data_IF_132234757865
#
_entry.id   IF_132234757865
#
_cell.length_a   1.000
_cell.length_b   1.000
_cell.length_c   1.000
_cell.angle_alpha   90.00
_cell.angle_beta   90.00
_cell.angle_gamma   90.00
#
_symmetry.space_group_name_H-M   'P 1'
#
loop_
_entity.id
_entity.type
_entity.pdbx_description
1 polymer ?
#
# COMPACT_ATOMS: atom_id res chain seq x y z
N UNK A 1 10.18 -5.39 12.17
CA UNK A 1 9.45 -5.46 11.41
C UNK A 1 8.46 -4.34 11.12
N UNK A 2 8.59 -3.27 10.71
CA UNK A 2 7.25 -2.59 10.59
C UNK A 2 5.80 -2.76 10.13
N UNK A 3 5.09 -3.30 10.45
CA UNK A 3 3.50 -3.27 9.93
C UNK A 3 3.06 -2.31 10.23
N UNK A 4 2.67 -1.08 9.04
CA UNK A 4 1.88 -0.10 9.18
C UNK A 4 0.38 -0.56 8.97
N UNK A 5 -0.34 0.07 9.88
CA UNK A 5 -1.65 -0.01 9.19
C UNK A 5 -2.24 0.93 8.93
N UNK A 6 -3.49 0.97 7.74
CA UNK A 6 -3.93 1.81 6.96
C UNK A 6 -4.30 2.82 7.67
N UNK A 7 -4.31 3.91 7.63
CA UNK A 7 -4.97 5.13 8.37
C UNK A 7 -5.85 5.60 7.25
N UNK A 8 -7.18 5.41 6.98
CA UNK A 8 -8.19 6.59 5.84
C UNK A 8 -8.29 7.18 6.80
N UNK A 9 -7.46 8.82 6.35
CA UNK A 9 -8.17 9.97 6.60
C UNK A 9 -9.08 11.00 5.68
N UNK A 10 -10.11 11.37 6.34
CA UNK A 10 -10.62 12.53 5.15
C UNK A 10 -10.16 13.69 5.69
N UNK A 11 -9.27 13.84 4.62
CA UNK A 11 -8.68 15.90 4.72
C UNK A 11 -9.60 16.22 3.67
N UNK A 12 -9.78 17.44 2.86
CA UNK A 12 -9.64 18.28 2.21
C UNK A 12 -8.94 18.74 1.21
N UNK A 13 -8.17 18.41 0.40
CA UNK A 13 -7.68 18.68 -0.55
C UNK A 13 -6.54 18.58 -0.54
N UNK A 14 -5.90 17.52 -0.96
CA UNK A 14 -4.20 17.27 -1.54
C UNK A 14 -4.29 16.43 -2.31
N UNK A 15 -2.99 16.64 -2.51
CA UNK A 15 -2.06 15.69 -3.94
C UNK A 15 -1.47 14.75 -3.58
N UNK A 16 -2.66 13.18 -4.64
CA UNK A 16 -2.29 12.03 -3.97
C UNK A 16 -1.59 11.04 -5.04
N UNK A 17 -0.45 10.37 -4.78
CA UNK A 17 0.23 9.64 -6.13
C UNK A 17 -0.73 8.81 -6.43
N UNK A 18 -0.76 8.98 -7.92
CA UNK A 18 -1.42 8.21 -9.26
C UNK A 18 -2.57 8.97 -10.15
N UNK A 19 -3.17 9.69 -9.44
CA UNK A 19 -4.34 10.55 -9.92
C UNK A 19 -4.27 12.22 -9.50
N UNK A 20 -3.81 13.17 -10.51
CA UNK A 20 -3.99 14.63 -10.87
C UNK A 20 -5.18 15.04 -10.51
N UNK A 21 -6.53 15.16 -9.35
CA UNK A 21 -7.47 15.06 -9.32
C UNK A 21 -7.77 15.75 -8.20
N UNK A 22 -8.81 16.68 -7.77
CA UNK A 22 -9.34 16.84 -6.50
C UNK A 22 -10.22 15.87 -5.93
N UNK A 23 -9.96 15.38 -4.93
CA UNK A 23 -10.29 14.62 -4.37
C UNK A 23 -11.40 15.12 -2.80
N UNK A 24 -12.75 14.48 -3.47
CA UNK A 24 -13.87 14.76 -2.10
C UNK A 24 -13.80 13.31 -1.54
N UNK A 25 -12.55 12.38 -2.15
CA UNK A 25 -13.02 11.17 -1.38
C UNK A 25 -11.77 10.66 -0.55
N UNK A 26 -12.25 9.69 0.18
CA UNK A 26 -11.05 9.22 1.60
C UNK A 26 -9.83 8.72 0.75
N UNK A 27 -8.91 8.57 1.19
CA UNK A 27 -7.64 8.34 0.81
C UNK A 27 -6.75 7.73 1.96
N UNK A 28 -5.96 6.60 1.64
CA UNK A 28 -5.11 6.01 2.74
C UNK A 28 -3.85 7.04 2.70
N UNK A 29 -3.56 6.82 4.27
CA UNK A 29 -1.66 7.51 4.41
C UNK A 29 -1.39 5.90 4.75
N UNK A 30 -0.56 6.14 3.91
CA UNK A 30 0.70 5.03 4.04
C UNK A 30 1.90 4.98 3.60
N UNK A 31 3.01 4.96 4.11
CA UNK A 31 4.64 5.14 3.24
C UNK A 31 4.87 6.72 3.40
N UNK A 32 4.26 7.38 4.15
CA UNK A 32 4.78 8.65 4.28
C UNK A 32 3.86 9.48 3.23
N UNK A 33 3.02 8.93 2.84
CA UNK A 33 2.58 9.32 0.93
C UNK A 33 0.61 9.52 1.28
N UNK A 34 0.19 9.20 0.48
CA UNK A 34 -1.12 9.54 0.27
C UNK A 34 -1.71 8.58 -0.95
N UNK A 35 -2.50 7.56 -0.83
CA UNK A 35 -2.97 6.94 -2.24
C UNK A 35 -4.42 6.85 -1.64
N UNK A 36 -4.82 6.69 -3.14
CA UNK A 36 -6.36 6.26 -3.05
C UNK A 36 -6.56 5.16 -3.03
N UNK A 37 -7.59 4.72 -2.43
CA UNK A 37 -8.31 3.35 -1.86
C UNK A 37 -7.98 2.36 -2.95
N UNK A 38 -8.27 2.82 -4.32
CA UNK A 38 -8.19 1.60 -5.58
C UNK A 38 -6.77 1.76 -5.94
N UNK A 39 -6.03 2.40 -5.41
CA UNK A 39 -4.34 2.75 -5.82
C UNK A 39 -3.48 1.82 -5.05
N UNK A 40 -3.97 1.70 -3.72
CA UNK A 40 -2.87 1.28 -2.74
C UNK A 40 -3.18 -0.35 -2.86
N UNK A 41 -2.32 -0.75 -3.93
CA UNK A 41 -2.25 -2.13 -4.34
C UNK A 41 -1.18 -2.60 -4.02
N UNK A 42 -0.74 -4.28 -4.13
CA UNK A 42 0.73 -4.71 -4.07
C UNK A 42 1.41 -4.88 -5.46
N UNK A 43 2.52 -4.29 -4.74
CA UNK A 43 3.44 -4.19 -6.22
C UNK A 43 3.57 -5.50 -7.05
N UNK A 44 3.65 -6.61 -6.20
CA UNK A 44 3.62 -7.63 -6.72
C UNK A 44 2.50 -8.48 -7.65
N UNK A 45 1.53 -8.55 -6.92
CA UNK A 45 0.29 -9.26 -7.17
C UNK A 45 -1.00 -7.92 -7.67
N UNK A 46 -0.67 -6.50 -7.83
CA UNK A 46 -1.88 -6.03 -8.01
C UNK A 46 -2.83 -6.20 -7.08
N UNK A 47 -3.17 -7.00 -5.82
CA UNK A 47 -4.24 -6.65 -5.20
C UNK A 47 -4.30 -6.07 -4.17
N UNK A 48 -5.26 -5.48 -3.00
CA UNK A 48 -5.88 -4.74 -2.01
C UNK A 48 -4.81 -5.29 -0.47
N UNK A 49 -4.76 -5.05 -0.23
CA UNK A 49 -4.26 -5.22 1.48
C UNK A 49 -5.48 -6.21 2.30
N UNK A 50 -5.47 -7.59 2.24
CA UNK A 50 -6.34 -8.01 3.35
C UNK A 50 -6.08 -7.56 4.55
N UNK A 51 -7.06 -6.68 4.81
CA UNK A 51 -7.10 -6.31 6.73
C UNK A 51 -6.37 -5.07 6.89
N UNK A 52 -6.28 -4.67 6.04
CA UNK A 52 -4.98 -3.43 5.57
C UNK A 52 -3.85 -3.41 6.09
N UNK A 53 -3.57 -4.45 6.08
CA UNK A 53 -2.25 -5.10 6.65
C UNK A 53 -0.89 -5.57 5.22
N UNK A 54 0.26 -4.80 5.46
CA UNK A 54 0.94 -4.67 4.30
C UNK A 54 2.63 -4.47 4.96
N UNK A 55 3.55 -4.84 3.84
CA UNK A 55 4.73 -4.26 4.26
C UNK A 55 5.35 -3.22 3.39
N UNK A 56 5.93 -2.63 3.89
CA UNK A 56 7.06 -1.49 2.73
C UNK A 56 8.33 -2.52 2.68
N UNK A 57 8.81 -2.36 1.30
CA UNK A 57 9.92 -2.97 0.72
C UNK A 57 10.17 -2.11 -0.58
N UNK A 58 11.48 -1.54 -0.37
CA UNK A 58 12.50 -0.83 -1.61
C UNK A 58 10.99 0.29 -1.99
N UNK A 59 10.28 1.06 -1.25
CA UNK A 59 9.36 2.23 -1.44
C UNK A 59 8.22 1.72 -1.82
N UNK A 60 7.97 0.17 -2.13
CA UNK A 60 6.82 -0.89 -2.46
C UNK A 60 5.60 -0.99 -1.62
N UNK A 61 4.64 -0.70 -1.63
CA UNK A 61 3.71 -1.84 -0.97
C UNK A 61 3.64 -3.67 -1.29
N UNK A 62 3.92 -4.11 -0.41
CA UNK A 62 3.55 -5.56 -0.10
C UNK A 62 2.77 -6.33 0.45
N UNK A 63 1.96 -7.15 -0.06
CA UNK A 63 0.78 -8.27 0.56
C UNK A 63 1.86 -9.17 1.81
N UNK A 64 1.65 -9.62 2.66
CA UNK A 64 2.28 -10.46 3.47
C UNK A 64 2.33 -11.41 3.09
N UNK A 65 1.55 -12.29 2.18
CA UNK A 65 1.97 -13.59 1.27
C UNK A 65 3.11 -13.06 0.23
N UNK A 66 2.72 -11.87 -0.19
CA UNK A 66 4.12 -11.84 -1.20
C UNK A 66 5.01 -11.65 -0.89
N UNK A 67 4.82 -10.71 0.21
CA UNK A 67 6.81 -10.63 0.80
C UNK A 67 7.17 -11.58 1.25
N UNK A 68 6.00 -12.75 2.28
CA UNK A 68 7.03 -13.86 3.09
C UNK A 68 7.33 -14.73 1.26
N UNK A 69 6.40 -14.67 0.37
CA UNK A 69 6.97 -15.70 -1.03
C UNK A 69 7.95 -15.36 -1.19
N UNK A 70 8.47 -13.50 -1.94
CA UNK A 70 9.95 -12.90 -1.91
C UNK A 70 11.38 -13.83 -1.22
N UNK A 71 10.40 -13.60 0.32
CA UNK A 71 11.69 -13.90 0.84
C UNK A 71 12.13 -15.70 0.85
N UNK A 72 10.93 -16.57 0.96
CA UNK A 72 11.57 -17.76 0.53
C UNK A 72 11.44 -18.33 -0.71
N UNK A 73 11.44 -17.45 -1.64
CA UNK A 73 11.79 -17.84 -2.83
C UNK A 73 13.86 -17.99 -3.11
N UNK A 74 14.49 -17.26 -2.12
CA UNK A 74 16.03 -17.87 -1.92
C UNK A 74 16.28 -18.95 -1.16
N UNK A 75 15.29 -19.92 -1.12
CA UNK A 75 15.76 -21.36 -0.82
C UNK A 75 14.81 -22.43 -1.27
N UNK A 76 14.50 -22.78 -2.51
CA UNK A 76 13.73 -23.59 -3.32
C UNK A 76 14.80 -23.72 -4.75
N UNK A 77 15.56 -24.18 -4.77
CA UNK A 77 16.29 -25.26 -5.64
C UNK A 77 16.71 -26.77 -5.47
#
# INVERSE_FOLDING_TARGET
MNAAILVATLAGGKETRGVKRFVNETYISAMNQNWHLGCFLCAACGKPFPGGRFVEYHDKPYDLKCFWGLQLRKHGS
#
